data_IF_336037459808
#
_entry.id   IF_336037459808
#
_cell.length_a   1.000
_cell.length_b   1.000
_cell.length_c   1.000
_cell.angle_alpha   90.00
_cell.angle_beta   90.00
_cell.angle_gamma   90.00
#
_symmetry.space_group_name_H-M   'P 1'
#
loop_
_entity.id
_entity.type
_entity.pdbx_description
1 polymer ?
#
# COMPACT_ATOMS: atom_id res chain seq x y z
N UNK A 1 -27.99 -2.38 -18.93
CA UNK A 1 -26.83 -2.84 -18.69
C UNK A 1 -25.96 -1.36 -18.05
N UNK A 2 -25.66 -1.84 -16.59
CA UNK A 2 -25.92 -0.48 -15.27
C UNK A 2 -23.72 -0.14 -16.15
N UNK A 3 -23.87 1.06 -16.30
CA UNK A 3 -22.54 1.55 -16.07
C UNK A 3 -22.39 1.99 -14.49
N UNK A 4 -22.25 1.02 -14.22
CA UNK A 4 -21.36 1.79 -12.46
C UNK A 4 -19.96 2.66 -12.73
N UNK A 5 -20.67 4.19 -12.80
CA UNK A 5 -19.79 5.15 -12.29
C UNK A 5 -19.12 4.68 -10.98
N UNK A 6 -18.31 3.72 -11.13
CA UNK A 6 -16.91 4.05 -10.09
C UNK A 6 -16.64 4.95 -10.10
N UNK A 7 -16.55 6.04 -9.02
CA UNK A 7 -16.02 7.17 -8.45
C UNK A 7 -14.88 6.98 -8.83
N UNK A 8 -14.31 7.88 -9.57
CA UNK A 8 -12.79 7.78 -10.50
C UNK A 8 -11.83 8.20 -9.06
N UNK A 9 -11.45 7.55 -8.73
CA UNK A 9 -10.43 7.86 -7.38
C UNK A 9 -9.10 8.28 -7.91
N UNK A 10 -9.01 9.25 -8.03
CA UNK A 10 -8.01 10.38 -8.33
C UNK A 10 -6.78 9.93 -7.71
N UNK A 11 -6.00 8.37 -7.66
CA UNK A 11 -4.77 7.98 -7.16
C UNK A 11 -3.66 8.72 -7.14
N UNK A 12 -3.83 9.62 -7.93
CA UNK A 12 -2.43 10.88 -8.19
C UNK A 12 -2.54 12.02 -7.60
N UNK A 13 -3.87 12.54 -7.20
CA UNK A 13 -3.99 13.49 -6.12
C UNK A 13 -3.69 12.69 -5.02
N UNK A 14 -3.92 11.58 -4.16
CA UNK A 14 -3.78 10.52 -2.93
C UNK A 14 -2.34 10.55 -2.61
N UNK A 15 -1.37 10.06 -3.92
CA UNK A 15 0.11 10.40 -3.95
C UNK A 15 1.11 11.65 -3.78
N UNK A 16 0.25 12.72 -4.11
CA UNK A 16 0.65 13.92 -4.27
C UNK A 16 0.45 14.09 -2.84
N UNK A 17 -0.64 14.34 -2.21
CA UNK A 17 -0.88 14.44 -0.72
C UNK A 17 -0.31 13.34 0.56
N UNK A 18 0.05 12.73 -0.11
CA UNK A 18 1.32 11.52 1.06
C UNK A 18 2.90 11.91 0.94
N UNK A 19 3.26 12.21 -0.86
CA UNK A 19 4.40 12.13 -0.72
C UNK A 19 4.19 14.10 -0.07
N UNK A 20 3.90 14.76 -0.09
CA UNK A 20 3.82 16.37 0.61
C UNK A 20 4.45 16.41 1.97
N UNK A 21 3.93 15.45 2.89
CA UNK A 21 4.27 15.05 4.14
C UNK A 21 6.07 14.93 4.50
N UNK A 22 6.73 14.40 3.25
CA UNK A 22 8.22 13.92 3.04
C UNK A 22 9.00 15.51 3.54
N UNK A 23 8.56 16.82 3.91
CA UNK A 23 9.45 17.89 4.12
C UNK A 23 8.95 18.72 5.54
N UNK A 24 7.82 17.88 5.76
CA UNK A 24 7.13 18.75 6.99
C UNK A 24 8.28 17.29 8.36
N UNK A 25 7.68 17.62 9.53
CA UNK A 25 7.94 17.45 10.99
C UNK A 25 7.73 15.70 10.92
N UNK A 26 8.40 14.49 10.90
CA UNK A 26 8.23 13.42 11.61
C UNK A 26 6.96 13.19 12.35
N UNK A 27 5.85 12.76 11.95
CA UNK A 27 4.22 12.44 12.59
C UNK A 27 3.36 13.23 11.94
N UNK A 28 3.53 14.08 11.08
CA UNK A 28 2.51 14.93 10.26
C UNK A 28 1.48 13.57 9.99
N UNK A 29 0.52 13.62 9.92
CA UNK A 29 -0.65 12.84 9.56
C UNK A 29 -1.18 13.30 7.99
N UNK A 30 -1.81 12.54 7.52
CA UNK A 30 -2.17 12.60 5.80
C UNK A 30 -3.59 12.31 6.28
N UNK A 31 -4.55 13.35 6.65
CA UNK A 31 -6.15 13.02 6.46
C UNK A 31 -7.11 12.33 5.16
N UNK A 32 -7.32 11.40 4.87
CA UNK A 32 -7.51 11.25 3.71
C UNK A 32 -8.68 10.35 4.32
N UNK A 33 -9.78 10.72 3.17
CA UNK A 33 -11.40 10.38 3.81
C UNK A 33 -12.15 8.93 3.65
N UNK A 34 -12.76 8.25 4.40
CA UNK A 34 -12.66 7.13 4.31
C UNK A 34 -13.60 7.03 2.72
N UNK A 35 -14.33 7.32 1.85
CA UNK A 35 -14.55 7.01 0.51
C UNK A 35 -13.38 7.01 0.12
N UNK A 36 -11.79 7.76 0.42
CA UNK A 36 -10.55 7.07 -0.78
C UNK A 36 -10.02 6.05 -0.20
N UNK A 37 -9.88 5.59 1.19
CA UNK A 37 -9.32 4.84 1.75
C UNK A 37 -9.91 3.18 1.29
N UNK A 38 -11.16 3.21 1.46
CA UNK A 38 -12.08 2.40 0.34
C UNK A 38 -12.32 1.76 -0.78
N UNK A 39 -12.21 3.27 -1.60
CA UNK A 39 -11.64 2.91 -3.05
C UNK A 39 -10.53 2.65 -3.31
N UNK A 40 -9.42 2.81 -2.58
CA UNK A 40 -8.20 2.06 -2.86
C UNK A 40 -8.50 1.08 -2.43
N UNK A 41 -8.59 0.51 -1.29
CA UNK A 41 -8.71 -0.80 -0.85
C UNK A 41 -9.20 -1.72 -2.19
N UNK A 42 -11.01 -1.34 -2.78
CA UNK A 42 -11.28 -2.04 -3.46
C UNK A 42 -10.45 -2.08 -4.90
N UNK A 43 -10.04 -0.95 -5.31
CA UNK A 43 -9.27 -0.99 -6.76
C UNK A 43 -8.28 -2.10 -6.41
N UNK A 44 -7.45 -2.10 -5.40
CA UNK A 44 -6.11 -3.18 -5.20
C UNK A 44 -6.56 -4.26 -5.04
N UNK A 45 -8.10 -4.37 -4.64
CA UNK A 45 -8.17 -6.16 -4.68
C UNK A 45 -8.58 -6.90 -5.88
N UNK A 46 -9.36 -5.34 -6.81
CA UNK A 46 -9.77 -6.08 -7.75
C UNK A 46 -8.12 -6.71 -8.94
N UNK A 47 -7.23 -5.54 -8.33
CA UNK A 47 -5.95 -5.54 -9.05
C UNK A 47 -5.52 -7.33 -8.30
N UNK A 48 -5.45 -7.46 -7.89
CA UNK A 48 -4.71 -8.88 -6.95
C UNK A 48 -5.22 -10.00 -7.43
N UNK A 49 -7.01 -10.07 -7.32
CA UNK A 49 -7.54 -10.60 -8.25
C UNK A 49 -7.25 -11.05 -9.36
N UNK A 50 -7.21 -10.12 -10.05
CA UNK A 50 -6.52 -10.39 -11.58
C UNK A 50 -5.02 -10.86 -11.68
N UNK A 51 -4.30 -10.75 -10.81
CA UNK A 51 -2.57 -11.03 -10.81
C UNK A 51 -2.95 -12.63 -10.10
N UNK A 52 -1.76 -13.51 -10.92
CA UNK A 52 -1.60 -14.53 -10.27
C UNK A 52 -0.60 -14.35 -8.77
N UNK A 53 -0.98 -15.42 -8.07
CA UNK A 53 -0.38 -15.50 -6.83
C UNK A 53 0.87 -16.39 -6.16
N UNK A 54 1.29 -16.28 -8.06
CA UNK A 54 2.77 -16.70 -8.32
C UNK A 54 3.04 -15.62 -9.08
N UNK A 55 4.02 -14.81 -8.43
CA UNK A 55 4.26 -13.35 -9.42
C UNK A 55 5.93 -13.93 -9.92
N UNK A 56 5.80 -13.76 -11.05
CA UNK A 56 7.17 -14.21 -11.69
C UNK A 56 7.72 -12.71 -12.09
N UNK A 57 8.66 -12.60 -11.51
CA UNK A 57 9.37 -10.91 -11.41
C UNK A 57 10.60 -11.12 -12.57
N UNK A 58 10.66 -10.19 -13.42
CA UNK A 58 12.63 -9.75 -14.22
C UNK A 58 12.90 -9.24 -13.49
N UNK A 59 14.38 -9.12 -13.66
CA UNK A 59 15.49 -8.14 -12.78
C UNK A 59 15.52 -7.17 -13.85
N UNK A 60 15.30 -6.19 -13.79
CA UNK A 60 15.96 -5.04 -12.01
C UNK A 60 14.30 -4.74 -10.88
N UNK A 61 14.75 -5.07 -9.73
CA UNK A 61 13.76 -5.29 -9.04
C UNK A 61 14.37 -4.57 -7.53
N UNK A 62 13.22 -4.16 -6.95
CA UNK A 62 14.46 -3.40 -5.19
C UNK A 62 13.69 -4.15 -4.54
N UNK A 63 13.92 -4.94 -3.53
CA UNK A 63 13.63 -5.88 -2.41
C UNK A 63 13.30 -5.03 -1.22
N UNK A 64 12.45 -4.62 -1.01
CA UNK A 64 11.91 -4.19 0.35
C UNK A 64 11.01 -5.12 2.05
N UNK A 65 12.04 -5.42 2.74
CA UNK A 65 11.52 -6.08 4.08
C UNK A 65 10.02 -5.34 4.67
N UNK A 66 10.36 -5.19 6.22
CA UNK A 66 9.46 -4.91 6.85
C UNK A 66 9.47 -3.45 7.38
N UNK A 67 8.01 -2.84 6.84
CA UNK A 67 8.21 -1.47 7.17
C UNK A 67 7.47 -0.78 8.64
N UNK A 68 6.42 -2.19 9.14
CA UNK A 68 6.17 -1.55 10.55
C UNK A 68 5.66 -0.36 10.59
N UNK A 69 4.70 -0.04 9.72
CA UNK A 69 4.46 1.45 9.66
C UNK A 69 5.07 2.87 10.20
N UNK A 70 6.61 2.78 10.02
CA UNK A 70 7.47 4.17 9.69
C UNK A 70 7.61 4.40 8.07
N UNK A 71 6.63 5.13 8.10
CA UNK A 71 6.07 6.09 7.12
C UNK A 71 7.46 6.72 6.67
N UNK A 72 7.89 7.54 7.69
CA UNK A 72 9.12 8.13 6.55
C UNK A 72 10.28 7.88 6.48
N UNK A 73 10.45 6.38 7.01
CA UNK A 73 11.40 5.75 6.35
C UNK A 73 11.38 4.70 5.20
N UNK A 74 10.07 4.66 5.10
CA UNK A 74 9.83 4.52 3.97
C UNK A 74 9.82 4.91 2.70
N UNK A 75 9.66 6.52 3.40
CA UNK A 75 10.28 7.90 1.89
C UNK A 75 11.16 8.01 1.60
N UNK A 76 12.02 7.98 3.02
CA UNK A 76 13.61 7.97 2.26
C UNK A 76 13.60 6.26 1.82
N UNK A 77 13.41 5.38 1.99
CA UNK A 77 13.68 4.35 1.10
C UNK A 77 13.75 4.40 -0.50
N UNK A 78 12.74 4.96 -0.69
CA UNK A 78 11.80 5.58 -2.09
C UNK A 78 12.76 6.77 -2.86
N UNK A 79 13.55 7.35 -1.94
CA UNK A 79 14.23 9.29 -1.93
C UNK A 79 15.50 7.89 -2.43
N UNK A 80 16.43 7.55 -1.75
CA UNK A 80 17.32 6.61 -1.94
C UNK A 80 17.40 5.63 -2.96
N UNK A 81 16.05 5.08 -3.32
CA UNK A 81 15.92 3.58 -4.25
C UNK A 81 15.53 3.96 -5.82
N UNK A 82 14.84 5.82 -5.45
CA UNK A 82 14.12 5.81 -7.12
C UNK A 82 12.84 5.36 -7.05
N UNK A 83 11.83 6.81 -7.20
CA UNK A 83 10.56 6.79 -7.10
C UNK A 83 9.58 5.56 -8.21
N UNK A 84 8.67 4.45 -8.04
CA UNK A 84 8.38 3.95 -9.17
C UNK A 84 8.23 5.30 -10.02
N UNK A 85 7.62 4.39 -11.59
CA UNK A 85 7.79 3.78 -11.76
C UNK A 85 9.62 3.43 -12.61
N UNK A 86 10.51 4.37 -12.06
CA UNK A 86 11.89 4.42 -12.49
C UNK A 86 12.84 3.25 -12.04
N UNK A 87 12.45 2.09 -10.98
CA UNK A 87 12.75 1.24 -10.16
C UNK A 87 11.40 0.62 -9.47
N UNK A 88 11.58 -0.38 -9.85
CA UNK A 88 10.65 -1.51 -9.48
C UNK A 88 10.53 -2.19 -8.52
N UNK A 89 9.51 -2.32 -7.53
CA UNK A 89 9.75 -2.60 -6.17
C UNK A 89 8.75 -3.99 -5.62
N UNK A 90 9.47 -4.67 -4.91
CA UNK A 90 8.83 -6.08 -4.38
C UNK A 90 9.42 -5.40 -3.00
N UNK A 91 7.76 -5.42 -2.21
CA UNK A 91 7.73 -5.45 -0.88
C UNK A 91 7.55 -7.27 -0.19
N UNK A 92 7.95 -7.22 0.98
CA UNK A 92 7.43 -9.25 1.45
C UNK A 92 6.71 -8.68 2.62
N UNK A 93 5.85 -7.97 2.84
CA UNK A 93 5.19 -7.87 3.71
C UNK A 93 5.03 -6.73 5.06
N UNK A 94 4.32 -7.28 6.41
CA UNK A 94 4.84 -6.41 7.33
C UNK A 94 4.68 -5.10 7.62
N UNK A 95 3.36 -4.64 6.74
CA UNK A 95 3.50 -3.29 6.58
C UNK A 95 2.45 -2.52 7.82
N UNK A 96 2.04 -3.31 8.39
CA UNK A 96 0.65 -2.66 9.30
C UNK A 96 1.32 -3.58 11.15
N UNK A 97 2.30 -2.95 11.58
CA UNK A 97 2.01 -3.48 12.87
C UNK A 97 3.09 -2.27 13.71
N UNK A 98 3.00 -2.27 15.10
CA UNK A 98 3.30 -1.24 16.24
C UNK A 98 3.77 0.25 15.85
N UNK A 99 3.31 0.48 14.17
CA UNK A 99 3.62 1.83 14.17
C UNK A 99 2.89 3.04 14.48
N UNK A 100 2.57 4.08 14.33
CA UNK A 100 1.63 5.36 14.51
C UNK A 100 1.15 5.95 13.34
N UNK A 101 1.79 5.59 11.98
CA UNK A 101 1.42 6.21 10.57
C UNK A 101 1.08 4.76 9.81
N UNK A 102 0.47 3.52 10.10
CA UNK A 102 0.36 2.32 9.52
C UNK A 102 -0.51 2.78 8.36
N UNK A 103 -1.75 3.65 8.15
CA UNK A 103 -2.93 4.06 7.96
C UNK A 103 -1.90 4.78 6.62
N UNK A 104 -1.28 5.91 6.33
CA UNK A 104 -0.70 6.43 5.25
C UNK A 104 0.33 4.89 4.85
N UNK A 105 1.04 4.38 5.26
CA UNK A 105 1.70 3.42 5.14
C UNK A 105 1.19 2.63 3.64
N UNK A 106 -0.13 1.84 4.59
CA UNK A 106 -0.45 0.80 3.59
C UNK A 106 -1.39 1.69 2.77
N UNK A 107 -1.93 2.98 2.54
CA UNK A 107 -2.43 3.35 1.98
C UNK A 107 -1.56 4.22 0.45
N UNK A 108 -0.33 4.45 0.92
CA UNK A 108 0.85 4.86 0.22
C UNK A 108 1.56 3.46 -1.40
N UNK A 109 1.23 2.52 -0.46
CA UNK A 109 2.06 1.02 -1.00
C UNK A 109 0.52 0.53 -2.22
N UNK A 110 -1.01 0.56 -1.44
CA UNK A 110 -1.92 0.43 -2.27
C UNK A 110 -2.37 1.49 -3.80
N UNK A 111 -1.83 2.97 -3.43
CA UNK A 111 -1.74 3.84 -4.40
C UNK A 111 -0.79 3.35 -5.36
N UNK A 112 0.11 3.29 -4.95
CA UNK A 112 1.61 3.13 -6.20
C UNK A 112 1.12 1.46 -6.57
N UNK A 113 0.40 0.20 -6.12
CA UNK A 113 0.05 -0.84 -6.54
C UNK A 113 -0.60 -0.19 -7.73
N UNK A 114 -2.15 -0.15 -7.49
CA UNK A 114 -2.78 0.71 -8.70
C UNK A 114 -2.48 1.56 -9.75
N UNK A 115 -1.66 2.58 -9.12
CA UNK A 115 -1.06 3.09 -10.40
C UNK A 115 0.11 2.29 -11.47
N UNK A 116 0.98 1.62 -10.75
CA UNK A 116 2.07 0.72 -11.66
C UNK A 116 2.03 -0.93 -10.97
N UNK A 117 0.38 -1.48 -11.29
CA UNK A 117 0.44 -3.14 -11.46
C UNK A 117 1.51 -4.28 -11.65
N UNK A 118 2.13 -3.35 -12.85
CA UNK A 118 3.29 -4.69 -13.35
C UNK A 118 4.49 -4.13 -13.19
N UNK A 119 5.08 -3.17 -12.17
CA UNK A 119 6.13 -2.65 -11.25
C UNK A 119 6.30 -2.54 -10.20
N UNK A 120 4.80 -2.41 -9.50
CA UNK A 120 4.94 -2.67 -8.21
C UNK A 120 4.36 -3.96 -7.48
N UNK A 121 4.90 -4.67 -6.51
CA UNK A 121 4.29 -5.78 -6.31
C UNK A 121 4.67 -5.87 -5.09
N UNK A 122 3.09 -6.42 -3.95
CA UNK A 122 3.48 -6.60 -2.40
C UNK A 122 2.95 -7.79 -2.09
N UNK A 123 3.49 -8.58 -1.84
CA UNK A 123 3.52 -9.90 -1.35
C UNK A 123 3.21 -10.14 0.43
N UNK A 124 2.36 -11.11 1.10
CA UNK A 124 1.53 -11.04 1.99
C UNK A 124 2.59 -11.38 3.12
N UNK A 125 2.40 -10.62 4.09
CA UNK A 125 3.38 -10.88 5.53
C UNK A 125 2.19 -11.88 6.48
N UNK A 126 3.60 -12.81 7.30
CA UNK A 126 2.66 -13.45 8.07
C UNK A 126 2.32 -13.18 9.20
N UNK A 127 1.84 -11.26 9.29
CA UNK A 127 1.12 -10.67 10.07
C UNK A 127 -0.32 -10.29 9.58
N UNK A 128 -0.54 -10.82 7.90
CA UNK A 128 -1.57 -10.87 7.11
C UNK A 128 -2.25 -11.61 7.74
N UNK A 129 -2.17 -13.27 7.98
CA UNK A 129 -2.53 -13.90 7.98
C UNK A 129 -3.66 -14.41 9.43
N UNK A 130 -4.68 -14.34 9.65
CA UNK A 130 -5.89 -14.38 10.63
C UNK A 130 -5.78 -15.76 10.96
N UNK A 131 -4.47 -16.16 12.47
CA UNK A 131 -5.41 -17.17 13.06
C UNK A 131 -4.46 -17.11 14.88
N UNK A 132 -3.68 -15.87 15.20
CA UNK A 132 -4.20 -15.80 16.40
C UNK A 132 -3.17 -14.17 17.07
N UNK A 133 -2.61 -13.37 15.96
CA UNK A 133 -1.90 -11.83 16.57
C UNK A 133 -3.01 -10.71 16.25
N UNK A 134 -3.92 -10.99 15.25
CA UNK A 134 -4.72 -9.70 15.34
C UNK A 134 -5.87 -9.23 15.72
N UNK A 135 -6.73 -10.09 16.57
CA UNK A 135 -7.49 -9.56 17.31
C UNK A 135 -7.74 -8.36 17.73
N UNK A 136 -6.60 -7.61 18.40
CA UNK A 136 -6.35 -6.25 19.09
C UNK A 136 -6.31 -5.06 18.26
N UNK A 137 -5.98 -5.20 16.57
CA UNK A 137 -5.84 -3.77 15.76
C UNK A 137 -6.86 -4.03 14.80
N UNK A 138 -7.95 -3.00 15.63
CA UNK A 138 -9.35 -2.38 15.10
C UNK A 138 -9.18 -1.71 13.81
N UNK A 139 -9.73 -2.19 12.91
CA UNK A 139 -10.17 -1.63 11.23
C UNK A 139 -9.50 -2.76 10.25
N UNK A 140 -8.39 -2.68 10.36
CA UNK A 140 -7.54 -3.40 8.99
C UNK A 140 -8.00 -4.62 8.41
N UNK A 141 -7.83 -5.88 9.58
CA UNK A 141 -7.62 -7.01 9.53
C UNK A 141 -8.78 -7.77 8.77
N UNK A 142 -9.73 -7.27 8.65
CA UNK A 142 -11.40 -7.70 7.56
C UNK A 142 -11.57 -7.09 6.44
N UNK A 143 -10.25 -5.72 5.81
CA UNK A 143 -10.33 -5.58 4.84
C UNK A 143 -9.11 -6.42 4.23
N UNK A 144 -7.88 -6.60 4.51
CA UNK A 144 -6.59 -7.49 4.31
C UNK A 144 -7.14 -9.10 3.78
N UNK A 145 -7.64 -9.66 4.55
CA UNK A 145 -8.61 -10.85 4.80
C UNK A 145 -9.52 -11.11 3.44
N UNK A 146 -10.36 -9.63 2.71
CA UNK A 146 -11.23 -9.72 2.46
C UNK A 146 -10.85 -9.48 0.41
N UNK A 147 -9.78 -9.05 1.01
CA UNK A 147 -9.00 -8.40 -0.38
C UNK A 147 -7.78 -9.55 -0.84
N UNK A 148 -7.56 -10.14 -0.48
CA UNK A 148 -6.38 -11.05 -1.09
C UNK A 148 -6.44 -12.51 -0.42
#
# INVERSE_FOLDING_TARGET
MSKDNKGEIDVDNIIERLLSVRGSKPGKNVNLTEAEVRGLCIKARDIFISQPILLELEAPLKICGDVHGQYFDLLRLFEYGGYPPESNYLFLGDYVDRGKQSLETICLLLAYKIKYPENFFLLRGNHECAHNINQIYIVLPFLITSIM
#
